data_IF_956616786801
#
_entry.id   IF_956616786801
#
_cell.length_a   1.000
_cell.length_b   1.000
_cell.length_c   1.000
_cell.angle_alpha   90.00
_cell.angle_beta   90.00
_cell.angle_gamma   90.00
#
_symmetry.space_group_name_H-M   'P 1'
#
loop_
_entity.id
_entity.type
_entity.pdbx_description
1 polymer ?
#
# COMPACT_ATOMS: atom_id res chain seq x y z
N UNK A 1 42.54 -26.58 2.91
CA UNK A 1 41.22 -27.14 2.37
C UNK A 1 40.98 -28.09 3.20
N UNK A 2 39.68 -28.47 3.74
CA UNK A 2 39.54 -29.41 4.71
C UNK A 2 38.55 -30.25 3.35
N UNK A 3 38.94 -31.47 3.50
CA UNK A 3 37.92 -32.36 2.23
C UNK A 3 36.77 -32.84 2.82
N UNK A 4 35.55 -32.28 1.87
CA UNK A 4 34.29 -32.25 2.44
C UNK A 4 34.14 -33.92 2.04
N UNK A 5 34.09 -34.54 3.66
CA UNK A 5 34.02 -35.73 3.92
C UNK A 5 32.18 -35.91 3.35
N UNK A 6 31.37 -36.75 2.28
CA UNK A 6 30.31 -36.88 2.19
C UNK A 6 30.22 -38.16 2.76
N UNK A 7 29.35 -38.57 3.43
CA UNK A 7 29.12 -39.90 4.00
C UNK A 7 28.04 -40.32 3.44
N UNK A 8 27.63 -41.63 2.77
CA UNK A 8 26.61 -41.73 2.15
C UNK A 8 25.95 -42.48 2.90
N UNK A 9 25.74 -42.75 4.60
CA UNK A 9 24.76 -42.66 5.24
C UNK A 9 23.87 -40.95 5.52
N UNK A 10 24.41 -40.49 5.48
CA UNK A 10 24.17 -38.95 5.99
C UNK A 10 23.43 -38.18 4.75
N UNK A 11 24.29 -38.89 3.17
CA UNK A 11 23.55 -38.34 2.10
C UNK A 11 21.82 -39.22 1.81
N UNK A 12 21.79 -40.45 2.31
CA UNK A 12 20.54 -41.08 1.98
C UNK A 12 19.96 -40.35 3.19
N UNK A 13 19.80 -40.31 4.19
CA UNK A 13 18.99 -39.75 5.74
C UNK A 13 18.51 -38.49 5.14
N UNK A 14 19.53 -37.55 4.59
CA UNK A 14 19.73 -35.81 3.64
C UNK A 14 17.91 -36.23 2.81
N UNK A 15 18.58 -37.25 1.82
CA UNK A 15 17.53 -37.34 0.70
C UNK A 15 15.91 -37.86 1.15
N UNK A 16 16.04 -38.92 2.07
CA UNK A 16 14.93 -39.59 2.37
C UNK A 16 14.03 -37.85 3.30
N UNK A 17 14.47 -37.16 4.06
CA UNK A 17 14.01 -36.42 4.84
C UNK A 17 13.66 -35.14 3.88
N UNK A 18 14.45 -34.89 2.49
CA UNK A 18 14.02 -33.53 1.56
C UNK A 18 12.84 -34.77 0.38
N UNK A 19 12.89 -36.21 0.07
CA UNK A 19 11.30 -36.56 0.20
C UNK A 19 10.42 -36.46 0.48
N UNK A 20 10.78 -36.47 2.14
CA UNK A 20 9.61 -36.49 2.67
C UNK A 20 8.74 -35.26 2.86
N UNK A 21 9.81 -34.26 3.22
CA UNK A 21 9.63 -33.04 3.03
C UNK A 21 8.32 -32.24 1.85
N UNK A 22 9.38 -32.82 0.62
CA UNK A 22 8.61 -32.30 -0.95
C UNK A 22 6.99 -33.37 -0.97
N UNK A 23 7.17 -34.51 -0.51
CA UNK A 23 5.66 -35.18 -0.34
C UNK A 23 4.17 -34.14 0.88
N UNK A 24 4.56 -34.19 1.88
CA UNK A 24 4.10 -33.46 2.37
C UNK A 24 3.56 -32.29 2.33
N UNK A 25 5.09 -31.41 1.61
CA UNK A 25 4.80 -29.93 0.59
C UNK A 25 3.39 -30.01 -0.04
N UNK A 26 3.49 -31.18 -0.94
CA UNK A 26 2.59 -31.18 -2.15
C UNK A 26 1.29 -31.18 -1.45
N UNK A 27 0.95 -32.02 -0.85
CA UNK A 27 -0.39 -32.67 -0.12
C UNK A 27 -0.63 -31.52 1.07
N UNK A 28 0.01 -30.92 1.23
CA UNK A 28 -0.95 -29.49 2.15
C UNK A 28 -1.11 -28.15 0.77
N UNK A 29 -0.83 -28.23 -0.21
CA UNK A 29 -0.41 -27.74 -1.46
C UNK A 29 -1.92 -28.24 -2.22
N UNK A 30 -1.57 -29.74 -1.70
CA UNK A 30 -3.15 -30.32 -2.84
C UNK A 30 -4.38 -29.57 -1.64
N UNK A 31 -4.32 -29.78 -0.53
CA UNK A 31 -5.16 -29.41 0.88
C UNK A 31 -5.74 -27.95 0.71
N UNK A 32 -4.79 -26.74 0.39
CA UNK A 32 -4.96 -25.63 0.42
C UNK A 32 -6.36 -25.00 -0.94
N UNK A 33 -7.48 -24.92 0.35
CA UNK A 33 -8.49 -24.48 -0.17
C UNK A 33 -8.48 -22.77 -1.15
N UNK A 34 -9.89 -22.60 -1.18
CA UNK A 34 -9.69 -21.21 -1.42
C UNK A 34 -9.25 -20.62 -0.29
N UNK A 35 -8.41 -19.29 -0.81
CA UNK A 35 -8.00 -18.58 0.67
C UNK A 35 -8.70 -17.13 0.74
N UNK A 36 -9.51 -17.05 1.62
CA UNK A 36 -10.01 -15.81 2.28
C UNK A 36 -9.75 -14.75 2.78
N UNK A 37 -9.27 -13.84 2.12
CA UNK A 37 -8.07 -12.47 2.68
C UNK A 37 -9.59 -11.46 2.45
N UNK A 38 -9.07 -10.50 3.38
CA UNK A 38 -9.90 -9.15 4.25
C UNK A 38 -11.42 -9.81 4.75
N UNK A 39 -10.66 -9.88 6.30
CA UNK A 39 -11.27 -10.67 7.23
C UNK A 39 -12.17 -10.10 8.08
N UNK A 40 -11.99 -9.11 8.01
CA UNK A 40 -12.48 -7.67 9.05
C UNK A 40 -14.17 -7.65 8.13
N UNK A 41 -15.14 -7.68 9.14
CA UNK A 41 -16.40 -7.47 9.14
C UNK A 41 -16.39 -6.20 8.48
N UNK A 42 -16.83 -5.89 7.38
CA UNK A 42 -17.52 -4.49 6.89
C UNK A 42 -18.62 -4.40 6.21
N UNK A 43 -19.17 -3.37 5.84
CA UNK A 43 -20.14 -2.40 5.05
C UNK A 43 -19.77 -1.76 3.96
N UNK A 44 -20.41 -1.98 2.62
CA UNK A 44 -20.12 -0.80 1.24
C UNK A 44 -21.14 0.16 1.94
N UNK A 45 -20.57 1.35 2.33
CA UNK A 45 -21.36 2.42 2.53
C UNK A 45 -21.83 3.66 1.28
N UNK A 46 -20.90 3.19 -0.05
CA UNK A 46 -21.13 4.13 -0.90
C UNK A 46 -20.24 3.05 -2.07
N UNK A 47 -20.76 3.21 -3.36
CA UNK A 47 -20.51 3.18 -4.78
C UNK A 47 -20.75 4.12 -5.58
N UNK A 48 -19.69 3.89 -6.59
CA UNK A 48 -19.23 4.78 -7.68
C UNK A 48 -18.95 4.71 -8.55
N UNK A 49 -19.37 3.70 -10.11
CA UNK A 49 -18.78 3.12 -11.06
C UNK A 49 -17.98 1.68 -10.51
N UNK A 50 -16.56 1.44 -10.42
CA UNK A 50 -15.86 0.27 -9.77
C UNK A 50 -15.38 0.58 -8.44
N UNK A 51 -15.87 2.08 -7.64
CA UNK A 51 -15.45 2.48 -6.65
C UNK A 51 -16.22 1.39 -5.67
N UNK A 52 -15.77 1.11 -4.70
CA UNK A 52 -16.73 1.18 -3.09
C UNK A 52 -15.87 1.15 -2.16
N UNK A 53 -16.91 2.55 -1.23
CA UNK A 53 -16.41 2.69 -0.03
C UNK A 53 -16.58 1.94 1.11
N UNK A 54 -15.68 1.25 1.79
CA UNK A 54 -16.22 0.42 2.76
C UNK A 54 -15.95 1.30 4.53
N UNK A 55 -16.74 0.57 5.06
CA UNK A 55 -16.91 1.05 6.71
C UNK A 55 -16.94 -0.34 7.42
N UNK A 56 -15.46 -0.36 8.23
CA UNK A 56 -15.46 -1.56 8.73
C UNK A 56 -16.05 -1.89 10.18
N UNK A 57 -16.32 -3.24 10.92
CA UNK A 57 -17.09 -2.61 11.97
C UNK A 57 -16.59 -3.45 13.13
N UNK A 58 -15.99 -2.28 13.90
CA UNK A 58 -14.89 -2.40 15.24
C UNK A 58 -16.77 -3.99 16.34
N UNK A 59 -15.57 -4.44 17.13
CA UNK A 59 -16.10 -5.06 17.67
C UNK A 59 -16.66 -3.71 19.12
N UNK A 60 -17.78 -4.28 19.51
CA UNK A 60 -18.88 -3.78 20.04
C UNK A 60 -18.19 -3.21 21.55
N UNK A 61 -17.34 -3.90 22.37
CA UNK A 61 -16.27 -3.34 23.31
C UNK A 61 -15.71 -2.07 23.34
N UNK A 62 -15.39 -1.60 22.04
CA UNK A 62 -13.90 -0.78 21.67
C UNK A 62 -15.25 0.74 21.47
N UNK A 63 -14.53 1.80 22.35
CA UNK A 63 -14.86 2.87 21.93
C UNK A 63 -14.29 3.59 20.68
N UNK A 64 -15.19 3.60 19.45
CA UNK A 64 -14.63 4.70 18.59
C UNK A 64 -14.49 6.02 18.78
N UNK A 65 -13.00 6.76 18.06
CA UNK A 65 -12.82 8.17 17.77
C UNK A 65 -13.71 8.65 17.15
N UNK A 66 -14.38 9.75 17.53
CA UNK A 66 -15.08 11.03 17.08
C UNK A 66 -15.09 11.14 15.65
N UNK A 67 -14.13 11.29 15.27
CA UNK A 67 -13.03 12.21 13.89
C UNK A 67 -13.25 10.53 13.05
N UNK A 68 -13.98 9.71 11.92
CA UNK A 68 -13.33 8.73 11.51
C UNK A 68 -11.72 8.64 10.79
N UNK A 69 -11.35 7.54 10.15
CA UNK A 69 -10.28 7.21 9.44
C UNK A 69 -10.36 6.88 8.09
N UNK A 70 -10.03 7.62 6.73
CA UNK A 70 -10.43 6.88 5.71
C UNK A 70 -8.86 6.47 5.00
N UNK A 71 -8.91 5.28 4.91
CA UNK A 71 -7.53 4.25 4.06
C UNK A 71 -7.82 4.52 2.64
N UNK A 72 -6.70 5.41 2.10
CA UNK A 72 -6.50 5.59 0.97
C UNK A 72 -5.29 4.38 0.36
N UNK A 73 -5.68 3.66 -0.48
CA UNK A 73 -4.45 2.85 -1.26
C UNK A 73 -4.31 3.62 -2.60
N UNK A 74 -2.81 2.64 -2.77
CA UNK A 74 -2.81 3.18 -4.27
C UNK A 74 -3.48 2.27 -5.01
N UNK A 75 -3.12 2.93 -6.35
CA UNK A 75 -4.15 2.13 -7.69
C UNK A 75 -3.43 0.98 -7.86
N UNK A 76 -1.78 0.91 -7.74
CA UNK A 76 -1.51 -0.54 -7.46
C UNK A 76 -2.21 -1.57 -6.48
N UNK A 77 -2.28 -2.71 -6.96
CA UNK A 77 -2.65 -3.95 -6.16
C UNK A 77 -4.10 -3.44 -5.35
N UNK A 78 -4.64 -4.53 -4.75
CA UNK A 78 -5.73 -4.32 -4.07
C UNK A 78 -5.77 -4.07 -2.76
N UNK A 79 -6.73 -3.37 -2.08
CA UNK A 79 -6.49 -2.82 -0.77
C UNK A 79 -6.43 -3.58 0.50
N UNK A 80 -7.46 -4.72 -0.01
CA UNK A 80 -7.10 -5.93 1.21
C UNK A 80 -6.02 -6.50 1.55
N UNK A 81 -4.94 -6.20 1.03
CA UNK A 81 -3.20 -6.05 1.95
C UNK A 81 -3.24 -5.70 3.30
N UNK A 82 -4.13 -4.71 3.85
CA UNK A 82 -4.39 -3.96 5.11
C UNK A 82 -5.17 -5.09 5.55
N UNK A 83 -5.88 -5.88 5.53
CA UNK A 83 -6.81 -6.60 6.22
C UNK A 83 -6.65 -7.90 5.73
N UNK A 84 -5.25 -8.29 5.49
CA UNK A 84 -4.89 -9.72 4.51
C UNK A 84 -5.68 -11.20 5.76
N UNK A 85 -5.56 -10.99 7.25
CA UNK A 85 -5.82 -12.38 7.98
C UNK A 85 -6.21 -11.82 9.38
N UNK A 86 -6.29 -12.19 10.56
CA UNK A 86 -6.68 -11.35 11.44
C UNK A 86 -5.61 -11.11 12.21
N UNK A 87 -4.92 -11.98 12.29
CA UNK A 87 -3.05 -11.35 13.22
C UNK A 87 -2.23 -10.90 12.12
N UNK A 88 -2.68 -10.42 11.19
CA UNK A 88 -1.85 -9.69 10.34
C UNK A 88 -3.02 -8.63 9.11
N UNK A 89 -3.46 -7.65 10.28
CA UNK A 89 -4.80 -6.92 9.90
C UNK A 89 -4.54 -5.63 10.47
N UNK A 90 -3.98 -4.88 9.56
CA UNK A 90 -3.88 -2.93 10.00
C UNK A 90 -5.33 -2.53 10.14
N UNK A 91 -6.06 -2.71 9.20
CA UNK A 91 -7.64 -2.07 9.34
C UNK A 91 -8.04 -2.75 10.68
N UNK A 92 -7.91 -4.22 11.56
CA UNK A 92 -8.64 -4.72 12.65
C UNK A 92 -7.90 -4.08 13.56
N UNK A 93 -5.85 -3.70 13.69
CA UNK A 93 -5.25 -3.31 14.49
C UNK A 93 -5.44 -1.40 14.57
N UNK A 94 -6.12 -0.93 13.52
CA UNK A 94 -6.84 0.42 13.85
C UNK A 94 -8.03 0.73 14.58
N UNK A 95 -8.64 -0.45 14.04
CA UNK A 95 -10.08 -0.76 14.51
C UNK A 95 -9.81 -1.00 16.75
N UNK A 96 -8.77 -1.99 16.73
CA UNK A 96 -8.60 -2.37 17.88
C UNK A 96 -7.86 -0.96 18.83
N UNK A 97 -7.21 -0.18 17.98
CA UNK A 97 -6.52 0.90 18.33
C UNK A 97 -8.17 2.22 18.78
N UNK A 98 -9.25 2.02 18.26
CA UNK A 98 -10.81 3.01 18.51
C UNK A 98 -10.65 4.12 17.47
N UNK A 99 -10.08 3.67 15.93
CA UNK A 99 -10.48 4.28 14.81
C UNK A 99 -11.64 3.78 14.16
N UNK A 100 -12.51 4.80 13.71
CA UNK A 100 -13.67 4.62 12.46
C UNK A 100 -13.10 4.48 11.45
N UNK A 101 -12.85 3.44 10.85
CA UNK A 101 -12.18 3.00 9.90
C UNK A 101 -12.99 2.83 8.62
N UNK A 102 -12.26 3.47 7.26
CA UNK A 102 -13.16 3.14 6.44
C UNK A 102 -11.97 3.01 5.06
N UNK A 103 -12.18 2.50 3.44
CA UNK A 103 -11.60 2.16 3.15
C UNK A 103 -12.13 2.34 2.00
N UNK A 104 -10.95 3.04 0.37
CA UNK A 104 -11.63 3.11 -0.70
C UNK A 104 -11.04 1.74 -0.96
N UNK A 105 -11.35 1.12 -2.00
CA UNK A 105 -11.72 0.14 -2.88
C UNK A 105 -11.52 0.48 -3.78
N UNK A 106 -11.30 0.99 -5.05
CA UNK A 106 -10.72 1.23 -6.73
C UNK A 106 -11.65 0.90 -7.42
N UNK A 107 -11.39 -0.54 -7.36
CA UNK A 107 -11.99 -1.39 -8.50
C UNK A 107 -11.17 -2.06 -9.28
N UNK A 108 -11.43 -2.20 -10.56
CA UNK A 108 -10.96 -3.05 -11.65
C UNK A 108 -11.33 -1.82 -12.88
N UNK A 109 -10.02 -0.91 -13.15
CA UNK A 109 -10.49 -0.18 -14.37
C UNK A 109 -11.15 -1.03 -15.84
N UNK A 110 -12.04 -0.59 -16.49
CA UNK A 110 -12.45 -1.30 -17.62
C UNK A 110 -11.48 -0.15 -19.12
N UNK A 111 -11.88 -0.34 -20.15
CA UNK A 111 -11.04 0.51 -21.13
C UNK A 111 -11.79 1.74 -21.42
N UNK A 112 -13.26 2.13 -20.92
CA UNK A 112 -13.63 3.33 -20.62
C UNK A 112 -13.22 4.14 -20.26
N UNK A 113 -12.46 3.52 -18.85
CA UNK A 113 -11.50 4.58 -17.82
C UNK A 113 -10.35 4.36 -18.35
N UNK A 114 -10.09 4.38 -19.66
CA UNK A 114 -8.64 4.45 -19.64
C UNK A 114 -8.31 6.73 -19.86
N UNK A 115 -9.09 7.32 -19.94
CA UNK A 115 -9.61 8.54 -19.92
C UNK A 115 -9.48 9.11 -18.13
N UNK A 116 -9.76 8.45 -17.58
CA UNK A 116 -9.53 9.09 -16.13
C UNK A 116 -8.03 9.43 -16.02
N UNK A 117 -8.22 10.56 -15.28
CA UNK A 117 -7.20 11.67 -15.16
C UNK A 117 -6.97 12.00 -13.78
N UNK A 118 -5.57 12.09 -12.75
CA UNK A 118 -5.77 12.25 -11.49
C UNK A 118 -6.77 13.56 -11.34
N UNK A 119 -7.29 14.05 -11.55
CA UNK A 119 -8.10 15.00 -11.56
C UNK A 119 -9.55 14.42 -10.77
N UNK A 120 -10.00 13.45 -11.89
CA UNK A 120 -11.10 12.70 -11.83
C UNK A 120 -10.71 12.04 -10.56
N UNK A 121 -9.81 11.47 -10.05
CA UNK A 121 -9.32 10.26 -8.70
C UNK A 121 -9.95 11.02 -7.87
N UNK A 122 -8.74 12.42 -7.68
CA UNK A 122 -8.88 13.59 -6.23
C UNK A 122 -9.46 14.11 -6.28
N UNK A 123 -10.18 15.03 -7.28
CA UNK A 123 -11.42 15.88 -6.95
C UNK A 123 -12.87 15.33 -7.25
N UNK A 124 -12.86 14.38 -7.98
CA UNK A 124 -13.87 13.30 -8.14
C UNK A 124 -14.08 12.29 -6.97
N UNK A 125 -13.47 11.36 -7.06
CA UNK A 125 -13.83 10.00 -6.27
C UNK A 125 -13.68 9.92 -4.82
N UNK A 126 -12.41 10.79 -4.73
CA UNK A 126 -11.40 10.84 -3.18
C UNK A 126 -12.63 11.89 -2.68
N UNK A 127 -12.84 12.96 -3.48
CA UNK A 127 -13.56 13.95 -2.44
C UNK A 127 -14.89 13.92 -2.01
N UNK A 128 -15.96 13.09 -3.17
CA UNK A 128 -17.07 12.25 -3.05
C UNK A 128 -17.32 11.36 -1.81
N UNK A 129 -15.86 10.40 -1.42
CA UNK A 129 -15.82 9.85 -0.30
C UNK A 129 -15.69 10.23 0.77
N UNK A 130 -15.00 11.05 0.85
CA UNK A 130 -14.57 12.45 1.80
C UNK A 130 -16.25 13.08 2.41
N UNK A 131 -16.76 13.60 1.05
CA UNK A 131 -18.30 14.05 1.77
C UNK A 131 -18.98 13.25 2.11
N UNK A 132 -19.06 11.87 1.72
CA UNK A 132 -19.58 10.77 2.49
C UNK A 132 -20.08 10.91 3.91
N UNK A 133 -18.34 10.42 4.25
CA UNK A 133 -18.15 10.53 5.24
C UNK A 133 -18.62 10.95 6.43
N UNK A 134 -17.90 12.64 5.71
CA UNK A 134 -18.49 13.87 6.28
C UNK A 134 -19.93 13.89 6.72
N UNK A 135 -20.72 13.81 5.91
CA UNK A 135 -22.40 13.96 5.81
C UNK A 135 -22.72 12.85 7.02
N UNK A 136 -22.20 11.85 7.13
CA UNK A 136 -22.57 10.96 7.71
C UNK A 136 -22.74 10.96 9.07
N UNK A 137 -21.09 11.35 9.55
CA UNK A 137 -20.75 11.71 10.81
C UNK A 137 -21.54 13.34 11.05
N UNK A 138 -22.13 14.49 10.71
CA UNK A 138 -21.80 15.69 10.32
C UNK A 138 -20.63 16.36 10.70
N UNK A 139 -19.77 15.99 10.17
CA UNK A 139 -18.44 16.73 10.70
C UNK A 139 -18.03 17.62 9.12
N UNK A 140 -16.81 18.48 9.21
CA UNK A 140 -16.31 19.13 8.11
C UNK A 140 -15.39 18.18 7.78
N UNK A 141 -14.70 17.74 8.79
CA UNK A 141 -13.02 17.05 8.53
C UNK A 141 -13.13 15.60 8.71
N UNK A 142 -12.26 14.88 7.99
CA UNK A 142 -11.39 13.82 8.62
C UNK A 142 -10.60 13.01 8.88
N UNK A 143 -10.01 12.34 9.52
CA UNK A 143 -8.45 11.71 9.39
C UNK A 143 -7.94 10.85 8.06
N UNK A 144 -7.09 11.08 6.91
CA UNK A 144 -7.08 10.10 6.48
C UNK A 144 -5.11 9.62 6.47
N UNK A 145 -5.25 8.42 6.10
CA UNK A 145 -4.65 7.53 6.36
C UNK A 145 -4.26 7.42 4.34
N UNK A 146 -3.22 7.69 3.53
CA UNK A 146 -2.65 7.67 2.62
C UNK A 146 -1.43 6.45 2.31
N UNK A 147 -1.57 5.64 1.76
CA UNK A 147 -0.61 4.30 1.39
C UNK A 147 0.11 4.19 0.30
N UNK A 148 1.53 4.70 0.42
CA UNK A 148 2.17 4.38 -1.08
C UNK A 148 1.83 5.62 -2.20
N UNK A 149 1.49 5.17 -3.20
CA UNK A 149 0.44 5.92 -4.04
C UNK A 149 -0.88 6.77 -3.81
N UNK A 150 -1.37 6.36 -2.61
CA UNK A 150 -2.64 6.60 -2.45
C UNK A 150 -1.92 7.83 -1.34
N UNK A 151 -0.63 7.47 -0.57
CA UNK A 151 -0.16 8.48 0.17
C UNK A 151 -0.04 9.60 -0.64
N UNK A 152 0.76 10.11 -2.10
CA UNK A 152 0.78 10.93 -2.50
C UNK A 152 -0.31 11.47 -2.86
N UNK A 153 -1.20 10.54 -3.36
CA UNK A 153 -2.98 11.61 -3.51
C UNK A 153 -2.93 11.72 -2.57
N UNK A 154 -3.41 11.42 -1.24
CA UNK A 154 -3.62 12.01 -0.05
C UNK A 154 -2.89 13.61 0.10
N UNK A 155 -1.65 13.38 -0.09
CA UNK A 155 -0.90 14.91 -0.18
C UNK A 155 -1.24 16.05 -0.77
N UNK A 156 -1.19 15.42 -2.02
CA UNK A 156 -1.69 16.30 -2.92
C UNK A 156 -3.51 16.72 -2.91
N UNK A 157 -4.51 15.94 -2.34
CA UNK A 157 -5.48 16.25 -1.72
C UNK A 157 -5.73 17.29 -0.74
N UNK A 158 -4.86 16.57 0.22
CA UNK A 158 -5.27 17.95 1.35
C UNK A 158 -4.30 19.14 1.63
N UNK A 159 -3.09 19.20 -0.11
CA UNK A 159 -2.96 20.42 -0.18
C UNK A 159 -4.53 21.41 -1.05
N UNK A 160 -5.29 20.73 -2.04
CA UNK A 160 -6.04 21.32 -2.32
C UNK A 160 -7.20 21.52 -1.51
N UNK A 161 -7.22 20.86 -0.60
CA UNK A 161 -8.72 20.81 0.10
C UNK A 161 -8.37 20.69 1.77
N UNK A 162 -7.37 21.35 2.23
CA UNK A 162 -6.99 21.30 3.83
C UNK A 162 -8.40 21.92 4.67
N UNK A 163 -9.27 22.31 4.55
CA UNK A 163 -10.36 22.62 5.03
C UNK A 163 -11.32 20.91 5.04
N UNK A 164 -11.01 20.19 4.69
CA UNK A 164 -11.87 18.82 4.70
C UNK A 164 -11.32 17.61 5.52
N UNK A 165 -9.28 18.20 5.65
CA UNK A 165 -8.73 17.20 6.28
C UNK A 165 -8.01 17.04 7.43
N UNK A 166 -8.88 16.61 8.83
CA UNK A 166 -8.38 16.74 9.99
C UNK A 166 -7.04 16.62 10.53
N UNK A 167 -6.52 15.37 10.28
CA UNK A 167 -5.24 15.02 10.32
C UNK A 167 -4.86 14.08 9.22
N UNK A 168 -3.48 13.97 8.62
CA UNK A 168 -3.34 13.28 7.83
C UNK A 168 -1.76 12.48 8.26
N UNK A 169 -1.96 11.59 8.23
CA UNK A 169 -1.16 10.30 7.82
C UNK A 169 -0.31 9.33 6.59
N UNK A 170 0.99 9.49 6.57
CA UNK A 170 1.26 8.47 5.02
C UNK A 170 1.99 7.84 5.39
N UNK A 171 1.98 6.33 4.88
CA UNK A 171 2.44 5.26 5.07
C UNK A 171 3.44 4.49 3.64
N UNK A 172 4.72 4.64 4.08
CA UNK A 172 5.77 4.33 3.20
C UNK A 172 5.03 5.00 1.71
N UNK A 173 5.56 6.21 1.92
CA UNK A 173 4.57 7.42 0.66
C UNK A 173 6.08 8.08 -0.19
N UNK A 174 5.96 7.33 -1.35
CA UNK A 174 6.92 8.25 -2.29
C UNK A 174 6.75 10.12 -2.12
N UNK A 175 7.42 10.77 -1.71
CA UNK A 175 7.42 12.38 -1.89
C UNK A 175 8.47 12.83 -2.65
N UNK A 176 9.47 12.18 -2.61
CA UNK A 176 10.85 12.39 -3.26
C UNK A 176 11.29 11.38 -4.27
N UNK A 177 10.87 11.30 -5.68
CA UNK A 177 11.22 10.32 -6.59
C UNK A 177 11.88 9.87 -7.02
N UNK A 178 13.02 10.86 -6.60
CA UNK A 178 14.74 11.13 -7.87
C UNK A 178 15.99 11.25 -6.35
N UNK A 179 15.21 10.24 -5.45
CA UNK A 179 16.28 9.37 -4.30
C UNK A 179 16.81 8.51 -5.20
N UNK A 180 18.81 8.46 -4.98
CA UNK A 180 19.63 7.88 -5.61
C UNK A 180 19.44 6.22 -5.41
N UNK A 181 18.46 5.83 -4.44
CA UNK A 181 18.37 4.20 -4.61
C UNK A 181 16.85 4.13 -5.17
N UNK A 182 16.01 5.06 -5.81
CA UNK A 182 15.07 5.03 -6.06
C UNK A 182 15.30 4.20 -7.77
N UNK A 183 15.37 3.36 -7.71
CA UNK A 183 15.79 1.82 -8.94
C UNK A 183 14.59 2.32 -9.52
N UNK A 184 13.26 2.65 -9.43
CA UNK A 184 12.32 2.92 -10.28
C UNK A 184 12.18 3.78 -11.21
N UNK A 185 12.53 4.84 -10.29
CA UNK A 185 12.94 6.55 -10.68
C UNK A 185 13.39 6.19 -12.28
N UNK A 186 14.71 5.35 -11.89
CA UNK A 186 15.87 5.57 -12.77
C UNK A 186 15.53 4.75 -14.09
N UNK A 187 14.70 3.99 -13.99
CA UNK A 187 13.75 2.78 -15.02
C UNK A 187 12.82 3.63 -15.91
N UNK A 188 11.87 4.61 -15.16
CA UNK A 188 10.96 4.88 -16.09
C UNK A 188 11.16 6.48 -16.61
N UNK A 189 12.93 6.92 -16.58
CA UNK A 189 13.16 8.17 -16.73
C UNK A 189 12.79 8.53 -18.18
N UNK A 190 13.48 7.16 -18.92
CA UNK A 190 14.02 7.34 -20.38
C UNK A 190 12.73 6.51 -20.78
N UNK A 191 11.85 6.27 -20.47
CA UNK A 191 10.42 5.38 -21.56
C UNK A 191 9.80 6.59 -21.63
N UNK A 192 9.31 6.38 -22.84
CA UNK A 192 8.26 7.24 -23.28
C UNK A 192 6.50 6.77 -22.78
N UNK A 193 6.75 7.38 -22.02
CA UNK A 193 5.29 6.95 -21.40
C UNK A 193 3.85 7.07 -22.71
N UNK A 194 4.17 8.37 -23.51
CA UNK A 194 2.89 9.23 -24.22
C UNK A 194 2.80 7.41 -25.43
N UNK A 195 3.62 6.71 -26.21
CA UNK A 195 3.64 5.74 -26.52
C UNK A 195 3.00 5.01 -25.98
N UNK A 196 3.61 4.67 -24.85
CA UNK A 196 3.02 3.48 -23.93
C UNK A 196 1.26 3.23 -23.82
N UNK A 197 1.20 4.61 -23.02
CA UNK A 197 -0.28 4.77 -23.16
C UNK A 197 -0.97 5.00 -23.93
N UNK A 198 -0.84 5.68 -25.19
CA UNK A 198 -1.69 5.66 -26.80
C UNK A 198 -1.87 4.14 -27.33
N UNK A 199 -0.78 3.28 -26.88
CA UNK A 199 -0.97 1.90 -27.69
C UNK A 199 -1.75 1.27 -26.35
N UNK A 200 -1.61 0.86 -25.08
CA UNK A 200 -2.55 0.18 -24.42
C UNK A 200 -3.54 0.50 -24.22
N UNK A 201 -3.65 1.83 -23.93
CA UNK A 201 -4.93 2.63 -23.15
C UNK A 201 -4.60 2.62 -21.73
N UNK A 202 -5.47 1.23 -21.17
CA UNK A 202 -4.76 1.32 -19.92
C UNK A 202 -3.31 0.54 -19.52
N UNK A 203 -2.82 0.74 -18.44
CA UNK A 203 -1.72 0.13 -18.37
C UNK A 203 -2.12 -1.29 -17.29
N UNK A 204 -1.70 -2.37 -18.05
CA UNK A 204 -1.81 -3.86 -17.03
C UNK A 204 -1.42 -3.59 -15.92
N UNK A 205 -2.32 -4.42 -15.16
CA UNK A 205 -1.76 -4.76 -13.84
C UNK A 205 -0.67 -5.41 -14.00
N UNK A 206 -0.91 -7.18 -14.51
CA UNK A 206 0.37 -7.39 -15.07
C UNK A 206 1.94 -6.96 -15.61
N UNK A 207 1.78 -5.80 -15.93
CA UNK A 207 2.85 -5.49 -16.41
C UNK A 207 3.51 -4.75 -15.48
N UNK A 208 2.67 -3.86 -14.40
CA UNK A 208 3.26 -3.40 -13.13
C UNK A 208 3.36 -4.03 -12.30
N UNK A 209 2.77 -5.63 -12.24
CA UNK A 209 3.58 -6.32 -11.23
C UNK A 209 4.93 -7.13 -11.71
N UNK A 210 5.09 -7.36 -12.95
CA UNK A 210 6.29 -7.50 -13.52
C UNK A 210 7.20 -6.55 -13.21
N UNK A 211 6.88 -5.38 -13.21
CA UNK A 211 8.26 -4.35 -13.27
C UNK A 211 8.23 -3.98 -11.51
N UNK A 212 7.27 -4.70 -10.68
CA UNK A 212 7.69 -4.61 -8.68
C UNK A 212 8.69 -6.03 -8.82
N UNK A 213 8.20 -7.15 -9.36
CA UNK A 213 9.19 -8.15 -9.34
C UNK A 213 10.21 -8.05 -9.62
N UNK A 214 10.46 -7.31 -10.57
CA UNK A 214 11.72 -7.50 -10.87
C UNK A 214 12.95 -6.08 -10.42
N UNK A 215 12.34 -5.41 -8.97
CA UNK A 215 12.92 -4.55 -8.71
C UNK A 215 13.90 -5.40 -7.72
N UNK A 216 13.52 -6.76 -7.07
CA UNK A 216 14.33 -7.82 -6.66
C UNK A 216 14.05 -8.78 -7.01
N UNK A 217 14.64 -9.47 -8.11
CA UNK A 217 14.55 -10.94 -8.38
C UNK A 217 15.15 -11.68 -8.18
N UNK A 218 16.61 -11.99 -7.09
CA UNK A 218 17.03 -12.47 -6.48
C UNK A 218 16.36 -12.71 -4.73
N UNK A 219 15.30 -11.91 -4.04
CA UNK A 219 14.56 -12.05 -3.18
C UNK A 219 13.42 -12.19 -3.60
N UNK A 220 12.39 -11.41 -4.22
CA UNK A 220 10.87 -11.88 -4.56
C UNK A 220 11.35 -13.44 -5.84
N UNK A 221 12.34 -13.72 -6.30
CA UNK A 221 12.04 -14.82 -7.27
C UNK A 221 13.15 -16.39 -6.48
N UNK A 222 14.51 -15.91 -6.52
CA UNK A 222 15.56 -16.95 -5.78
C UNK A 222 15.65 -17.55 -4.49
N UNK A 223 15.35 -16.47 -4.00
CA UNK A 223 15.07 -17.09 -1.95
C UNK A 223 14.07 -17.45 -2.27
N UNK A 224 13.14 -17.04 -2.75
CA UNK A 224 11.42 -17.73 -2.47
C UNK A 224 11.48 -19.35 -2.95
N UNK A 225 12.47 -19.28 -3.86
CA UNK A 225 12.44 -21.41 -4.27
C UNK A 225 13.19 -21.97 -2.93
N UNK A 226 14.13 -20.91 -2.85
CA UNK A 226 14.97 -22.13 -1.80
C UNK A 226 14.71 -22.40 -0.15
N UNK A 227 13.20 -21.41 0.28
CA UNK A 227 12.75 -21.63 1.33
C UNK A 227 11.62 -22.40 1.10
N UNK A 228 10.85 -22.06 -0.09
CA UNK A 228 9.88 -23.21 -0.57
C UNK A 228 9.37 -24.40 -0.18
N UNK A 229 10.62 -25.14 0.23
CA UNK A 229 10.49 -26.59 0.93
C UNK A 229 9.91 -26.39 2.31
N UNK A 230 10.33 -25.60 2.83
CA UNK A 230 10.07 -25.34 4.26
C UNK A 230 8.69 -24.36 4.75
N UNK A 231 8.49 -23.58 3.59
CA UNK A 231 7.16 -23.06 3.45
C UNK A 231 6.33 -24.41 3.28
N UNK A 232 6.06 -24.85 2.32
CA UNK A 232 5.32 -25.89 1.89
C UNK A 232 5.21 -27.26 2.97
N UNK A 233 5.66 -27.73 4.38
CA UNK A 233 5.92 -28.24 5.31
C UNK A 233 4.96 -27.77 6.65
N UNK A 234 4.87 -26.29 6.70
CA UNK A 234 4.33 -25.68 7.63
C UNK A 234 2.69 -24.78 6.94
N UNK A 235 2.09 -25.51 7.31
CA UNK A 235 0.09 -25.51 7.11
C UNK A 235 0.01 -23.64 6.83
N UNK A 236 0.42 -23.28 8.16
CA UNK A 236 0.44 -21.99 7.93
C UNK A 236 1.16 -20.79 7.30
N UNK A 237 2.54 -21.26 7.38
CA UNK A 237 3.44 -20.58 6.59
C UNK A 237 2.99 -20.47 5.08
N UNK A 238 2.54 -21.81 4.73
CA UNK A 238 2.10 -22.35 3.36
C UNK A 238 0.59 -21.07 2.96
N UNK A 239 0.03 -21.14 4.06
CA UNK A 239 -1.48 -20.45 3.92
C UNK A 239 -1.09 -18.84 3.63
N UNK A 240 0.24 -18.53 4.22
CA UNK A 240 -0.09 -16.76 4.59
C UNK A 240 1.23 -16.38 2.70
N UNK A 241 1.66 -17.66 2.65
CA UNK A 241 2.52 -17.67 0.99
C UNK A 241 1.68 -17.26 -0.09
N UNK A 242 0.47 -18.07 0.34
CA UNK A 242 -0.56 -18.21 -1.18
C UNK A 242 -1.23 -17.30 -1.00
N UNK A 243 -1.59 -16.67 -0.02
CA UNK A 243 -2.45 -15.13 0.71
C UNK A 243 -1.59 -13.86 -0.15
N UNK A 244 -0.23 -14.02 0.24
CA UNK A 244 1.06 -12.96 -0.49
C UNK A 244 0.76 -13.54 -2.03
N UNK A 245 0.58 -14.13 -2.25
CA UNK A 245 0.98 -14.71 -4.03
C UNK A 245 -0.32 -14.22 -4.82
N UNK A 246 -1.74 -14.42 -3.84
CA UNK A 246 -2.80 -14.25 -4.41
C UNK A 246 -2.93 -12.78 -4.37
N UNK A 247 -2.61 -11.89 -3.27
CA UNK A 247 -2.27 -10.57 -3.33
C UNK A 247 -1.41 -10.25 -4.70
N UNK A 248 -0.30 -10.57 -4.77
CA UNK A 248 0.83 -10.04 -5.81
C UNK A 248 0.23 -10.44 -7.33
N UNK A 249 -0.59 -11.07 -7.33
CA UNK A 249 -0.94 -11.23 -8.63
C UNK A 249 -2.45 -10.55 -8.63
N UNK A 250 -3.20 -10.14 -7.89
CA UNK A 250 -4.06 -9.39 -7.51
C UNK A 250 -3.92 -7.99 -8.17
N UNK A 251 -3.88 -7.68 -9.81
CA UNK A 251 -3.66 -6.45 -9.76
C UNK A 251 -3.98 -5.70 -10.89
N UNK A 252 -5.52 -4.90 -10.06
CA UNK A 252 -5.68 -3.93 -11.28
C UNK A 252 -4.97 -2.92 -12.24
N UNK A 253 -5.48 -3.65 -13.72
CA UNK A 253 -5.33 -1.63 -14.63
C UNK A 253 -5.29 -0.58 -14.61
N UNK A 254 -4.50 0.24 -14.75
CA UNK A 254 -4.04 1.56 -14.09
C UNK A 254 -4.77 2.18 -15.54
N UNK A 255 -5.55 3.38 -15.11
CA UNK A 255 -6.13 4.41 -16.16
C UNK A 255 -5.34 4.65 -16.90
N UNK A 256 -4.96 5.04 -17.97
CA UNK A 256 -3.95 5.31 -18.96
C UNK A 256 -3.83 6.65 -18.62
N UNK A 257 -4.53 7.95 -18.64
CA UNK A 257 -3.92 9.29 -18.36
C UNK A 257 -3.79 9.68 -16.90
N UNK A 258 -4.40 8.98 -15.93
CA UNK A 258 -3.62 8.73 -14.58
C UNK A 258 -2.23 8.32 -14.52
N UNK A 259 -2.22 7.25 -15.11
CA UNK A 259 -0.37 6.62 -15.08
C UNK A 259 0.09 7.76 -15.85
N UNK A 260 -0.22 7.93 -17.21
CA UNK A 260 0.55 8.90 -17.81
C UNK A 260 0.98 10.58 -17.12
N UNK A 261 -0.08 11.15 -16.20
CA UNK A 261 0.57 11.97 -15.66
C UNK A 261 1.30 11.53 -14.52
N UNK A 262 0.86 10.39 -13.94
CA UNK A 262 1.72 9.89 -12.54
C UNK A 262 3.43 10.05 -12.75
N UNK A 263 3.75 9.32 -14.03
CA UNK A 263 4.92 8.47 -14.44
C UNK A 263 5.67 9.73 -14.59
N UNK A 264 5.50 10.87 -15.48
CA UNK A 264 5.60 11.97 -16.16
C UNK A 264 5.87 13.38 -14.91
N UNK A 265 4.83 13.38 -14.58
CA UNK A 265 5.13 14.49 -13.36
C UNK A 265 5.51 14.11 -11.86
N UNK A 266 5.48 13.11 -11.27
CA UNK A 266 6.22 12.55 -10.02
C UNK A 266 7.48 11.94 -10.39
N UNK A 267 7.39 10.69 -11.14
CA UNK A 267 8.99 10.07 -11.48
C UNK A 267 9.63 10.68 -12.29
N UNK A 268 9.31 11.37 -13.14
CA UNK A 268 10.10 11.77 -14.47
C UNK A 268 10.93 13.38 -13.98
N UNK A 269 9.95 13.66 -13.93
CA UNK A 269 10.14 14.89 -13.73
C UNK A 269 9.88 15.89 -11.96
N UNK A 270 9.50 14.79 -10.91
CA UNK A 270 9.57 15.33 -9.29
C UNK A 270 8.62 16.35 -9.05
N UNK A 271 7.91 16.94 -9.66
CA UNK A 271 7.64 18.39 -9.82
C UNK A 271 6.65 18.37 -8.26
N UNK A 272 6.41 17.27 -7.85
CA UNK A 272 6.08 17.24 -5.89
C UNK A 272 7.38 17.86 -5.15
N UNK A 273 8.36 17.99 -5.76
CA UNK A 273 9.37 18.12 -4.90
C UNK A 273 9.80 19.69 -5.56
N UNK A 274 9.73 19.74 -6.45
CA UNK A 274 10.08 20.79 -7.77
C UNK A 274 9.29 22.02 -8.27
N UNK A 275 8.21 21.76 -7.94
CA UNK A 275 7.19 22.71 -8.15
C UNK A 275 6.47 22.21 -9.55
N UNK A 276 5.17 23.24 -9.94
CA UNK A 276 4.53 23.20 -11.30
C UNK A 276 3.86 21.99 -11.11
N UNK A 277 3.81 21.28 -10.04
CA UNK A 277 2.81 20.23 -10.44
C UNK A 277 1.36 20.40 -10.40
N UNK A 278 0.48 20.38 -11.37
CA UNK A 278 -0.65 20.62 -11.31
C UNK A 278 -1.98 19.43 -11.47
N UNK A 279 -2.69 19.73 -10.64
CA UNK A 279 -4.15 18.51 -10.87
C UNK A 279 -5.31 19.53 -11.26
N UNK A 280 -5.74 18.72 -12.38
CA UNK A 280 -6.98 19.77 -12.79
C UNK A 280 -6.59 21.05 -12.63
N UNK A 281 -7.56 22.14 -12.27
CA UNK A 281 -6.94 23.31 -12.19
C UNK A 281 -6.17 24.22 -11.01
N UNK A 282 -5.46 23.06 -10.33
CA UNK A 282 -5.23 23.03 -8.75
C UNK A 282 -3.70 23.07 -9.25
N UNK A 283 -2.86 24.00 -8.56
CA UNK A 283 -1.39 24.30 -8.54
C UNK A 283 -1.04 23.37 -7.18
N UNK A 284 0.08 22.26 -6.60
CA UNK A 284 0.15 21.74 -5.95
C UNK A 284 1.04 21.92 -5.39
N UNK A 285 0.94 22.76 -4.04
CA UNK A 285 2.20 23.43 -2.71
C UNK A 285 1.82 22.32 -1.79
N UNK A 286 3.15 21.63 -1.67
CA UNK A 286 3.28 20.92 -0.41
C UNK A 286 2.93 22.16 0.76
N UNK A 287 3.61 23.22 0.56
CA UNK A 287 2.69 24.28 1.60
C UNK A 287 1.64 24.70 2.59
N UNK A 288 0.78 24.19 1.62
CA UNK A 288 -0.61 23.98 1.59
C UNK A 288 -1.43 23.17 2.38
N UNK A 289 -0.45 22.26 2.74
CA UNK A 289 -0.63 20.87 3.86
C UNK A 289 -0.45 21.71 5.40
N UNK A 290 -1.70 21.71 6.05
CA UNK A 290 -1.40 22.74 7.46
C UNK A 290 -1.93 22.03 8.65
N UNK A 291 -2.59 20.96 8.13
CA UNK A 291 -3.36 20.30 9.10
C UNK A 291 -2.30 19.06 9.63
N UNK A 292 -1.93 18.35 11.10
CA UNK A 292 -0.91 17.92 11.81
C UNK A 292 -0.94 16.73 10.40
N UNK A 293 0.33 15.95 10.57
CA UNK A 293 1.59 15.36 9.56
C UNK A 293 1.77 13.98 10.27
N UNK A 294 1.48 13.08 9.99
CA UNK A 294 2.33 11.58 10.50
C UNK A 294 2.73 11.30 9.44
N UNK A 295 4.08 10.84 9.26
CA UNK A 295 4.90 10.48 8.01
C UNK A 295 5.47 8.96 9.06
N UNK A 296 5.21 7.68 8.17
CA UNK A 296 4.94 6.25 8.75
C UNK A 296 5.89 5.70 7.54
N UNK A 297 7.66 5.46 7.97
CA UNK A 297 8.07 4.57 6.44
C UNK A 297 8.95 3.46 7.54
N UNK A 298 9.65 2.92 6.08
CA UNK A 298 10.20 1.51 6.83
C UNK A 298 11.33 1.44 6.28
N UNK A 299 12.70 0.99 7.41
CA UNK A 299 13.59 1.23 7.16
C UNK A 299 14.61 0.31 6.17
N UNK A 300 14.22 -0.06 5.86
CA UNK A 300 14.50 -1.16 4.70
C UNK A 300 13.51 -1.79 3.60
N UNK A 301 12.89 -0.46 3.32
CA UNK A 301 11.81 -0.42 1.92
C UNK A 301 13.17 0.19 0.76
N UNK A 302 12.77 -0.44 -0.34
CA UNK A 302 13.34 -0.50 -1.54
C UNK A 302 12.15 -0.18 -2.90
N UNK A 303 11.09 -0.19 -2.59
CA UNK A 303 10.07 0.22 -3.43
C UNK A 303 10.01 1.79 -3.41
N UNK A 304 10.35 2.07 -2.00
CA UNK A 304 10.15 3.51 -1.85
C UNK A 304 11.13 3.75 -0.73
N UNK A 305 12.41 4.09 -1.21
CA UNK A 305 13.40 4.14 0.08
C UNK A 305 12.86 5.14 0.94
N UNK A 306 13.55 5.15 2.11
CA UNK A 306 13.65 5.91 3.37
C UNK A 306 13.51 7.24 3.11
N UNK A 307 14.81 7.57 2.35
CA UNK A 307 14.53 9.25 2.13
C UNK A 307 13.80 9.67 1.24
N UNK A 308 12.97 8.68 0.09
CA UNK A 308 11.98 9.38 -0.62
C UNK A 308 10.28 9.72 0.33
N UNK A 309 10.50 9.07 1.59
CA UNK A 309 9.54 9.48 2.42
C UNK A 309 9.57 10.88 3.20
N UNK A 310 10.87 10.75 3.82
CA UNK A 310 11.73 11.51 4.95
C UNK A 310 12.14 12.99 4.28
N UNK A 311 11.93 13.12 3.04
CA UNK A 311 11.75 14.50 2.06
C UNK A 311 10.53 15.42 2.63
N UNK A 312 9.42 14.55 2.84
CA UNK A 312 8.93 15.44 3.70
C UNK A 312 8.95 16.02 4.48
N UNK A 313 9.95 16.13 5.45
CA UNK A 313 9.67 17.22 6.27
C UNK A 313 10.54 18.88 6.29
N UNK A 314 10.20 19.46 6.35
CA UNK A 314 10.02 21.00 5.79
C UNK A 314 9.65 21.27 4.59
N UNK A 315 8.75 20.41 4.01
CA UNK A 315 7.79 21.34 3.12
C UNK A 315 6.54 21.54 3.38
N UNK A 316 6.15 20.39 4.41
CA UNK A 316 4.76 20.95 4.65
C UNK A 316 4.21 21.68 5.37
N UNK A 317 3.41 22.45 5.36
CA UNK A 317 3.11 23.91 5.99
C UNK A 317 2.96 24.05 7.41
N UNK A 318 2.38 22.88 7.99
CA UNK A 318 2.04 22.38 9.41
C UNK A 318 3.75 22.23 9.77
N UNK A 319 3.81 23.16 11.40
CA UNK A 319 4.69 22.50 12.43
C UNK A 319 4.43 21.23 13.14
N UNK A 320 3.34 20.61 13.50
CA UNK A 320 2.81 19.43 13.44
C UNK A 320 3.12 18.26 13.10
N UNK A 321 4.24 18.04 12.97
CA UNK A 321 4.87 17.05 11.91
C UNK A 321 5.98 15.81 12.50
N UNK A 322 5.46 14.90 12.74
CA UNK A 322 6.00 13.50 13.22
C UNK A 322 6.46 12.82 12.34
N UNK A 323 7.49 11.79 12.73
CA UNK A 323 7.88 10.58 11.78
C UNK A 323 8.06 9.26 12.63
N UNK A 324 8.02 8.10 12.35
CA UNK A 324 7.75 6.78 13.09
C UNK A 324 8.39 6.66 11.66
N UNK A 325 9.42 5.20 11.92
CA UNK A 325 10.28 4.47 10.98
C UNK A 325 9.52 2.63 11.74
N UNK A 326 9.80 2.16 11.10
CA UNK A 326 9.46 0.32 10.77
C UNK A 326 10.68 -0.16 10.28
N UNK A 327 11.51 -1.10 11.60
CA UNK A 327 12.89 -1.98 11.12
C UNK A 327 11.83 -2.97 10.37
N UNK A 328 11.84 -2.71 9.13
CA UNK A 328 11.25 -4.13 7.81
C UNK A 328 11.04 -3.16 6.54
N UNK A 329 10.95 -4.25 5.72
CA UNK A 329 10.48 -3.64 4.49
C UNK A 329 9.22 -3.18 3.96
N UNK A 330 9.16 -2.49 2.70
CA UNK A 330 7.52 -2.25 2.23
C UNK A 330 6.54 -2.98 2.84
N UNK A 331 6.34 -4.02 2.40
CA UNK A 331 5.36 -4.87 2.35
C UNK A 331 5.15 -5.36 4.43
N UNK A 332 6.64 -5.36 4.82
CA UNK A 332 6.51 -5.52 5.84
C UNK A 332 5.85 -5.09 7.48
N UNK A 333 5.59 -3.66 7.01
CA UNK A 333 4.89 -2.94 7.41
C UNK A 333 3.26 -2.93 7.43
N UNK A 334 2.56 -3.60 6.67
CA UNK A 334 1.24 -4.24 6.52
C UNK A 334 1.33 -5.66 7.26
N UNK A 335 2.23 -6.52 6.74
CA UNK A 335 1.84 -8.06 7.43
C UNK A 335 2.46 -8.93 8.53
N UNK A 336 3.86 -7.92 8.87
CA UNK A 336 4.59 -8.47 10.10
C UNK A 336 3.99 -8.15 11.67
N UNK A 337 4.18 -9.40 12.28
CA UNK A 337 3.55 -9.41 13.61
C UNK A 337 3.74 -8.32 14.21
N UNK A 338 5.34 -8.10 14.48
CA UNK A 338 6.00 -6.65 14.76
C UNK A 338 5.05 -5.35 14.33
N UNK A 339 4.98 -5.18 12.78
CA UNK A 339 4.00 -3.76 12.50
C UNK A 339 2.66 -4.14 12.93
N UNK A 340 1.98 -4.78 12.83
CA UNK A 340 0.42 -4.75 14.18
C UNK A 340 1.25 -4.49 15.39
N UNK A 341 1.67 -5.02 16.17
CA UNK A 341 1.65 -4.26 17.52
C UNK A 341 2.51 -3.00 18.05
N UNK A 342 2.66 -2.13 16.67
CA UNK A 342 3.20 -1.39 16.28
C UNK A 342 2.53 0.22 15.65
N UNK A 343 1.95 -0.24 14.78
CA UNK A 343 2.23 0.79 13.76
C UNK A 343 0.69 1.50 13.96
N UNK A 344 -0.57 0.54 14.10
CA UNK A 344 -2.07 0.73 13.97
C UNK A 344 -1.97 1.63 15.51
N UNK A 345 -1.42 0.54 16.81
CA UNK A 345 -1.18 1.07 18.12
C UNK A 345 -0.71 2.85 18.01
N UNK A 346 0.36 2.95 17.37
CA UNK A 346 0.77 4.04 17.42
C UNK A 346 0.29 5.54 17.18
N UNK A 347 -0.48 5.32 15.52
CA UNK A 347 -1.38 5.64 15.00
C UNK A 347 -2.69 6.07 15.77
N UNK A 348 -3.32 4.92 16.22
CA UNK A 348 -4.53 5.30 17.16
C UNK A 348 -4.06 6.87 18.13
N UNK A 349 -2.89 6.15 19.06
CA UNK A 349 -2.03 6.97 20.12
C UNK A 349 -2.00 8.66 19.37
N UNK A 350 -1.32 8.51 18.58
CA UNK A 350 -1.16 9.92 17.38
C UNK A 350 -2.29 10.80 17.42
N UNK A 351 -3.43 10.23 16.67
CA UNK A 351 -4.60 10.95 16.47
C UNK A 351 -5.11 10.97 17.90
N UNK A 352 -5.30 10.42 18.97
CA UNK A 352 -5.92 10.75 20.04
C UNK A 352 -5.56 11.97 20.75
N UNK A 353 -4.04 11.97 20.76
CA UNK A 353 -3.61 13.45 21.25
C UNK A 353 -3.72 14.72 20.22
N UNK A 354 -4.48 14.82 19.28
CA UNK A 354 -4.96 15.91 18.18
C UNK A 354 -6.15 15.97 18.60
N UNK A 355 -7.19 15.60 18.79
CA UNK A 355 -8.94 15.68 18.97
C UNK A 355 -9.57 15.12 20.60
#
# INVERSE_FOLDING_TARGET
MLPIQIRPDQVMDELTTFQNKLTQGLQNLADAGDIPAGVTPKEAVYREDKLTLYRFQAPASVVQHPVPLLIVYALVNRPYMTDLQEDRSTVKGLLDAGMDVYLIDWGYPDRADRFLTMDDYLNGYLDRCVDEICHRHKLDKINILGICQGGTFSLCYSAMHPEKVQNLITMVTPVNFHTPDNILSHWVKHVDIDTLVDTMGNIPGELLNWTFLNLKPYQLMGQKYLDMVEVLQDKSKLDNFLRMEKWIFDSPDQAGETYRQFIKDFYQQNKLMNGGLRIGEHEIDLANVTMPVLNIFAEQDHLVPPDASKALAGKVGTKDYTELSFPGGHIGIYVSGKAQKTVPPAIGKWVKERN
#
